data_IF_120236313414
#
_entry.id   IF_120236313414
#
_cell.length_a   1.000
_cell.length_b   1.000
_cell.length_c   1.000
_cell.angle_alpha   90.00
_cell.angle_beta   90.00
_cell.angle_gamma   90.00
#
_symmetry.space_group_name_H-M   'P 1'
#
loop_
_entity.id
_entity.type
_entity.pdbx_description
1 polymer ?
#
# COMPACT_ATOMS: atom_id res chain seq x y z
N UNK A 1 28.79 -30.46 15.12
CA UNK A 1 28.90 -28.72 15.04
C UNK A 1 28.66 -28.66 13.50
N UNK A 2 28.38 -28.71 12.23
CA UNK A 2 28.04 -29.05 11.34
C UNK A 2 26.61 -28.93 11.21
N UNK A 3 25.61 -29.50 12.00
CA UNK A 3 24.00 -30.27 12.43
C UNK A 3 23.26 -28.58 12.28
N UNK A 4 23.97 -27.88 13.69
CA UNK A 4 23.34 -27.04 14.31
C UNK A 4 23.24 -25.46 13.37
N UNK A 5 24.54 -25.45 11.98
CA UNK A 5 24.67 -24.39 11.30
C UNK A 5 23.33 -24.32 10.39
N UNK A 6 23.36 -25.76 9.73
CA UNK A 6 22.16 -25.59 8.79
C UNK A 6 21.03 -25.81 9.15
N UNK A 7 20.54 -25.87 10.41
CA UNK A 7 19.38 -25.81 10.89
C UNK A 7 19.36 -24.25 11.27
N UNK A 8 20.22 -23.44 12.03
CA UNK A 8 20.36 -22.27 12.23
C UNK A 8 19.87 -21.64 10.72
N UNK A 9 20.45 -21.82 9.15
CA UNK A 9 20.07 -21.21 8.33
C UNK A 9 18.24 -21.32 7.31
N UNK A 10 17.85 -22.40 7.73
CA UNK A 10 16.88 -23.22 7.26
C UNK A 10 15.58 -22.28 8.44
N UNK A 11 16.45 -21.73 9.81
CA UNK A 11 15.21 -21.01 10.32
C UNK A 11 15.14 -19.38 10.08
N UNK A 12 16.99 -18.77 9.47
CA UNK A 12 16.70 -17.63 8.95
C UNK A 12 15.74 -17.57 7.57
N UNK A 13 15.84 -18.35 6.69
CA UNK A 13 15.13 -18.34 5.45
C UNK A 13 13.42 -17.80 5.61
N UNK A 14 12.64 -18.29 6.88
CA UNK A 14 11.17 -18.24 7.18
C UNK A 14 11.10 -16.68 7.76
N UNK A 15 11.78 -15.95 8.01
CA UNK A 15 11.71 -14.55 8.47
C UNK A 15 11.60 -13.23 7.05
N UNK A 16 12.17 -14.19 6.02
CA UNK A 16 12.58 -12.92 4.58
C UNK A 16 11.27 -12.71 4.09
N UNK A 17 10.14 -13.09 4.76
CA UNK A 17 8.97 -12.55 3.60
C UNK A 17 8.43 -11.42 4.12
N UNK A 18 8.86 -10.77 5.35
CA UNK A 18 8.22 -9.53 6.40
C UNK A 18 7.51 -8.30 5.18
N UNK A 19 6.96 -7.83 4.60
CA UNK A 19 6.42 -6.94 4.07
C UNK A 19 6.89 -5.47 3.42
N UNK A 20 7.86 -6.06 2.34
CA UNK A 20 8.54 -4.92 1.83
C UNK A 20 8.45 -3.95 1.09
N UNK A 21 8.54 -2.96 1.65
CA UNK A 21 7.58 -1.77 0.95
C UNK A 21 8.34 -1.43 -0.84
N UNK A 22 7.28 -0.70 -0.83
CA UNK A 22 7.03 -1.17 -2.90
C UNK A 22 8.50 -0.73 -3.13
N UNK A 23 9.32 -1.58 -4.20
CA UNK A 23 10.64 -1.29 -4.49
C UNK A 23 11.12 -0.18 -5.15
N UNK A 24 10.31 1.00 -5.84
CA UNK A 24 10.36 1.95 -5.66
C UNK A 24 9.19 2.94 -5.24
N UNK A 25 9.76 3.81 -4.16
CA UNK A 25 8.82 4.68 -3.45
C UNK A 25 8.16 5.62 -4.30
N UNK A 26 6.40 5.73 -3.90
CA UNK A 26 5.48 6.09 -4.30
C UNK A 26 5.70 7.52 -3.94
N UNK A 27 5.17 8.30 -5.12
CA UNK A 27 5.38 10.00 -5.37
C UNK A 27 4.35 10.60 -5.60
N UNK A 28 4.10 11.72 -4.94
CA UNK A 28 2.69 12.96 -4.85
C UNK A 28 2.47 13.13 -6.41
N UNK A 29 3.45 13.04 -7.20
CA UNK A 29 2.64 12.93 -8.91
C UNK A 29 1.85 11.80 -9.46
N UNK A 30 2.28 10.60 -8.79
CA UNK A 30 1.49 9.28 -8.92
C UNK A 30 0.54 9.13 -8.32
N UNK A 31 0.29 9.83 -7.01
CA UNK A 31 -0.73 9.80 -5.95
C UNK A 31 -1.67 10.25 -7.25
N UNK A 32 -1.46 12.21 -7.33
CA UNK A 32 -2.39 12.82 -8.01
C UNK A 32 -3.12 12.32 -9.35
N UNK A 33 -1.97 11.11 -10.14
CA UNK A 33 -2.51 11.17 -11.74
C UNK A 33 -3.34 10.02 -11.26
N UNK A 34 -3.94 9.48 -10.02
CA UNK A 34 -5.25 8.41 -9.98
C UNK A 34 -6.53 9.01 -9.90
N UNK A 35 -6.10 10.46 -9.43
CA UNK A 35 -7.51 11.39 -9.68
C UNK A 35 -8.22 11.19 -8.41
N UNK A 36 -8.15 10.25 -7.67
CA UNK A 36 -8.88 9.73 -6.17
C UNK A 36 -9.29 11.28 -5.15
N UNK A 37 -8.45 12.09 -4.90
CA UNK A 37 -8.43 13.56 -4.65
C UNK A 37 -9.19 14.73 -5.58
N UNK A 38 -9.73 14.11 -6.47
CA UNK A 38 -10.52 15.12 -7.67
C UNK A 38 -11.86 14.67 -7.66
N UNK A 39 -11.89 13.16 -7.41
CA UNK A 39 -13.32 12.55 -7.67
C UNK A 39 -14.40 12.40 -6.33
N UNK A 40 -13.41 12.16 -5.66
CA UNK A 40 -13.78 11.82 -4.34
C UNK A 40 -13.42 12.24 -2.66
N UNK A 41 -14.55 13.04 -1.56
CA UNK A 41 -14.29 13.45 -0.63
C UNK A 41 -13.41 12.33 0.15
N UNK A 42 -12.04 12.58 0.53
CA UNK A 42 -11.31 11.83 1.34
C UNK A 42 -10.77 12.62 2.96
N UNK A 43 -10.75 11.98 4.00
CA UNK A 43 -10.37 12.74 5.12
C UNK A 43 -9.18 12.49 5.08
N UNK A 44 -8.25 11.46 4.80
CA UNK A 44 -7.03 11.62 5.00
C UNK A 44 -6.17 12.67 3.88
N UNK A 45 -4.88 13.13 4.49
CA UNK A 45 -4.31 14.04 3.42
C UNK A 45 -3.67 13.26 2.31
N UNK A 46 -3.60 13.87 1.37
CA UNK A 46 -2.56 13.54 0.46
C UNK A 46 -1.28 12.55 1.26
N UNK A 47 -0.62 13.72 1.50
CA UNK A 47 0.85 12.95 2.53
C UNK A 47 0.59 12.06 3.53
N UNK A 48 -0.42 11.35 4.16
CA UNK A 48 -0.55 10.59 5.29
C UNK A 48 -0.78 9.25 4.56
N UNK A 49 -1.71 9.40 2.86
CA UNK A 49 -1.44 8.50 2.30
C UNK A 49 -0.50 7.93 1.21
N UNK A 50 0.53 9.08 1.13
CA UNK A 50 1.82 8.32 0.20
C UNK A 50 2.36 7.43 1.45
N UNK A 51 2.20 8.26 2.67
CA UNK A 51 3.41 7.92 3.63
C UNK A 51 3.00 6.20 3.95
N UNK A 52 1.53 5.81 3.73
CA UNK A 52 0.97 4.78 4.51
C UNK A 52 1.73 3.90 3.10
N UNK A 53 1.20 4.10 1.80
CA UNK A 53 1.36 3.41 0.67
C UNK A 53 3.21 3.06 0.58
N UNK A 54 4.36 4.07 0.81
CA UNK A 54 5.55 3.55 1.01
C UNK A 54 6.13 2.83 2.36
N UNK A 55 5.51 3.13 3.27
CA UNK A 55 5.38 2.13 4.45
C UNK A 55 5.08 0.85 4.75
N UNK A 56 3.53 0.55 3.92
CA UNK A 56 3.06 -0.37 3.46
C UNK A 56 2.64 -1.61 2.67
N UNK A 57 2.68 -0.59 1.88
CA UNK A 57 2.56 -1.06 -0.19
C UNK A 57 0.62 -0.64 -0.18
N UNK A 58 -0.02 -0.63 0.64
CA UNK A 58 -1.06 -0.62 0.18
C UNK A 58 -2.07 0.36 1.49
N UNK A 59 -2.98 0.67 0.92
CA UNK A 59 -3.80 1.25 2.15
C UNK A 59 -4.80 1.50 1.67
N UNK A 60 -6.53 1.49 2.68
CA UNK A 60 -7.92 1.27 2.56
C UNK A 60 -8.41 2.87 3.22
N UNK A 61 -8.97 3.21 1.97
CA UNK A 61 -9.46 4.68 2.60
C UNK A 61 -11.13 4.39 2.44
N UNK A 62 -11.27 5.54 3.62
CA UNK A 62 -13.16 6.00 3.04
C UNK A 62 -13.10 6.91 2.36
N UNK A 63 -13.70 7.02 1.37
CA UNK A 63 -14.01 8.21 0.56
C UNK A 63 -15.71 8.16 0.40
N UNK A 64 -16.37 9.53 0.14
CA UNK A 64 -17.52 9.95 -0.33
C UNK A 64 -17.53 10.34 -1.68
N UNK A 65 -18.92 9.06 -2.05
CA UNK A 65 -19.05 10.55 -3.77
C UNK A 65 -20.24 10.89 -3.70
N UNK A 66 -20.84 12.25 -3.88
CA UNK A 66 -22.25 12.35 -3.74
C UNK A 66 -22.65 12.13 -2.59
N UNK A 67 -24.00 10.79 -2.21
CA UNK A 67 -24.64 11.03 -0.94
C UNK A 67 -23.91 9.41 -0.63
N UNK A 68 -22.56 8.55 -1.27
CA UNK A 68 -22.57 7.37 -0.92
C UNK A 68 -21.21 6.89 -0.84
N UNK A 69 -21.15 6.38 0.54
CA UNK A 69 -20.07 5.94 0.95
C UNK A 69 -19.46 4.96 0.74
N UNK A 70 -17.97 5.19 0.00
CA UNK A 70 -17.31 3.98 -0.48
C UNK A 70 -15.79 3.53 0.34
N UNK A 71 -15.47 2.53 0.14
CA UNK A 71 -14.12 1.98 0.00
C UNK A 71 -13.31 1.84 -1.07
N UNK A 72 -12.25 2.40 -0.73
CA UNK A 72 -11.11 2.89 -1.63
C UNK A 72 -9.46 2.61 -1.59
N UNK A 73 -9.56 0.84 -1.93
CA UNK A 73 -7.89 0.33 -2.20
C UNK A 73 -6.97 0.88 -3.01
N UNK A 74 -5.79 1.19 -2.52
CA UNK A 74 -4.98 1.41 -3.40
C UNK A 74 -3.44 0.44 -2.86
N UNK A 75 -3.29 -0.19 -4.20
CA UNK A 75 -2.40 -1.09 -3.83
C UNK A 75 -0.62 -0.30 -4.74
N UNK A 76 0.27 -0.41 -4.09
CA UNK A 76 1.79 0.13 -4.64
C UNK A 76 2.00 -1.12 -5.36
N UNK A 77 2.34 -1.21 -6.48
CA UNK A 77 3.35 -2.13 -6.92
C UNK A 77 3.75 -1.76 -8.31
N UNK A 78 4.85 -2.64 -8.69
CA UNK A 78 5.90 -2.52 -9.29
C UNK A 78 5.73 -1.70 -10.74
N UNK A 79 4.37 -1.67 -11.35
CA UNK A 79 4.11 -1.03 -12.58
C UNK A 79 3.33 0.05 -11.99
N UNK A 80 3.55 0.70 -10.44
CA UNK A 80 2.65 2.13 -9.93
C UNK A 80 1.47 1.72 -9.53
N UNK A 81 0.25 2.55 -9.35
CA UNK A 81 -0.68 2.33 -8.13
C UNK A 81 -1.93 1.75 -8.76
N UNK A 82 -2.66 0.63 -8.03
CA UNK A 82 -3.69 0.17 -8.81
C UNK A 82 -4.57 0.37 -7.66
N UNK A 83 -5.69 0.98 -7.70
CA UNK A 83 -6.84 1.64 -7.72
C UNK A 83 -8.06 0.84 -7.56
N UNK A 84 -8.68 0.31 -6.70
CA UNK A 84 -9.96 -0.52 -6.25
C UNK A 84 -11.24 -0.03 -5.51
N UNK A 85 -12.44 -0.24 -6.24
CA UNK A 85 -13.63 0.50 -5.24
C UNK A 85 -14.29 -0.35 -4.73
N UNK A 86 -14.92 -0.56 -4.04
CA UNK A 86 -16.15 -1.08 -3.07
C UNK A 86 -17.19 -0.43 -2.48
N UNK A 87 -18.59 -0.55 -2.69
CA UNK A 87 -19.43 -0.13 -1.48
C UNK A 87 -18.78 -0.87 0.05
N UNK A 88 -19.59 0.17 1.04
CA UNK A 88 -19.21 0.09 2.29
C UNK A 88 -20.43 -0.78 2.71
#
# INVERSE_FOLDING_TARGET
MRKGVFSLLCFLMLFAGCSLPPERPVTKDELYKTGIYSYYTIKESPESVLAALNQEGEVVLEGQFKDRLIYIKILATSQGLQVHFSDR
#
